data_IF_812738207161
#
_entry.id   IF_812738207161
#
_cell.length_a   1.000
_cell.length_b   1.000
_cell.length_c   1.000
_cell.angle_alpha   90.00
_cell.angle_beta   90.00
_cell.angle_gamma   90.00
#
_symmetry.space_group_name_H-M   'P 1'
#
loop_
_entity.id
_entity.type
_entity.pdbx_description
1 polymer ?
#
# COMPACT_ATOMS: atom_id res chain seq x y z
N UNK A 1 0.92 20.77 22.33
CA UNK A 1 -0.38 19.94 22.09
C UNK A 1 -0.80 20.26 20.34
N UNK A 2 -0.59 20.83 19.51
CA UNK A 2 -0.93 20.84 18.15
C UNK A 2 -0.11 20.96 17.24
N UNK A 3 1.08 20.35 17.50
CA UNK A 3 2.03 20.10 16.91
C UNK A 3 2.23 18.08 16.69
N UNK A 4 2.03 17.77 18.04
CA UNK A 4 1.59 15.89 17.95
C UNK A 4 0.59 15.87 17.21
N UNK A 5 -0.79 16.15 17.27
CA UNK A 5 -2.22 16.10 16.48
C UNK A 5 -1.83 16.36 15.04
N UNK A 6 -1.14 17.70 14.50
CA UNK A 6 -0.86 17.85 13.01
C UNK A 6 0.29 16.45 13.30
N UNK A 7 1.29 16.26 13.26
CA UNK A 7 2.46 15.06 13.09
C UNK A 7 1.39 13.75 12.83
N UNK A 8 0.61 13.53 13.58
CA UNK A 8 -0.18 12.40 13.73
C UNK A 8 -1.09 11.85 12.61
N UNK A 9 -1.98 13.22 11.96
CA UNK A 9 -2.61 13.30 10.72
C UNK A 9 -1.86 13.09 9.58
N UNK A 10 -0.51 14.07 9.36
CA UNK A 10 0.04 14.06 8.64
C UNK A 10 1.05 12.21 7.97
N UNK A 11 1.18 11.45 9.41
CA UNK A 11 1.64 10.60 9.22
C UNK A 11 0.75 9.06 8.66
N UNK A 12 -0.82 9.30 9.44
CA UNK A 12 -2.04 8.80 9.08
C UNK A 12 -2.64 8.63 7.37
N UNK A 13 -1.80 10.35 6.82
CA UNK A 13 -2.42 10.75 5.27
C UNK A 13 -1.63 9.72 4.68
N UNK A 14 -0.38 9.93 4.79
CA UNK A 14 0.55 9.38 4.10
C UNK A 14 0.40 7.88 4.30
N UNK A 15 0.14 7.05 5.17
CA UNK A 15 -0.13 5.57 4.95
C UNK A 15 -1.02 5.22 4.60
N UNK A 16 -2.23 6.17 4.69
CA UNK A 16 -3.84 5.92 4.10
C UNK A 16 -3.26 5.77 2.26
N UNK A 17 -2.93 7.10 2.15
CA UNK A 17 -2.38 7.16 0.43
C UNK A 17 -1.60 5.92 0.01
N UNK A 18 -0.76 5.77 0.57
CA UNK A 18 -0.13 4.41 0.38
C UNK A 18 -0.78 3.11 0.12
N UNK A 19 -1.73 3.07 1.28
CA UNK A 19 -2.39 1.45 1.41
C UNK A 19 -3.46 1.84 -0.05
N UNK A 20 -3.99 3.13 -0.22
CA UNK A 20 -5.47 3.28 -1.70
C UNK A 20 -4.24 2.98 -2.57
N UNK A 21 -3.05 3.32 -2.77
CA UNK A 21 -1.95 3.03 -4.11
C UNK A 21 -1.73 1.18 -4.49
N UNK A 22 -1.66 0.60 -3.33
CA UNK A 22 -1.38 -0.60 -2.75
C UNK A 22 -3.05 -1.46 -3.33
N UNK A 23 -3.97 -1.21 -3.08
CA UNK A 23 -5.56 -1.57 -3.58
C UNK A 23 -5.76 -1.11 -4.95
N UNK A 24 -5.22 -0.06 -5.25
CA UNK A 24 -5.25 0.24 -6.69
C UNK A 24 -4.35 -1.14 -7.83
N UNK A 25 -3.29 -1.54 -7.46
CA UNK A 25 -2.58 -1.69 -8.11
C UNK A 25 -2.82 -3.75 -8.06
N UNK A 26 -3.24 -3.70 -6.97
CA UNK A 26 -4.33 -4.68 -7.15
C UNK A 26 -5.37 -5.39 -7.53
N UNK A 27 -5.93 -3.93 -7.85
CA UNK A 27 -6.90 -4.24 -8.51
C UNK A 27 -6.71 -3.88 -9.76
N UNK A 28 -5.60 -3.28 -10.34
CA UNK A 28 -5.47 -3.37 -11.90
C UNK A 28 -4.75 -4.79 -12.06
N UNK A 29 -3.93 -5.39 -11.74
CA UNK A 29 -3.70 -6.75 -11.97
C UNK A 29 -5.08 -7.77 -11.81
N UNK A 30 -5.85 -7.48 -11.06
CA UNK A 30 -7.02 -8.12 -11.62
C UNK A 30 -7.75 -8.11 -12.44
N UNK A 31 -7.36 -7.15 -12.55
CA UNK A 31 -8.24 -5.85 -14.22
C UNK A 31 -7.71 -6.72 -15.63
N UNK A 32 -6.39 -6.60 -15.47
CA UNK A 32 -5.42 -6.97 -16.41
C UNK A 32 -5.78 -8.61 -17.01
N UNK A 33 -5.91 -9.24 -15.87
CA UNK A 33 -6.18 -10.72 -15.95
C UNK A 33 -7.29 -10.97 -16.59
N UNK A 34 -8.50 -10.22 -15.60
CA UNK A 34 -9.92 -10.20 -16.34
C UNK A 34 -9.97 -9.42 -17.68
N UNK A 35 -9.49 -9.22 -18.17
CA UNK A 35 -9.84 -8.54 -19.67
C UNK A 35 -10.11 -9.38 -20.57
N UNK A 36 -10.09 -10.83 -20.79
CA UNK A 36 -10.51 -11.42 -22.05
C UNK A 36 -9.13 -11.66 -23.07
N UNK A 37 -7.97 -11.99 -22.54
CA UNK A 37 -6.94 -11.57 -23.37
C UNK A 37 -6.91 -13.12 -23.76
N UNK A 38 -7.37 -13.80 -24.06
CA UNK A 38 -7.58 -15.26 -24.50
C UNK A 38 -8.20 -15.15 -25.61
N UNK A 39 -8.77 -13.79 -25.91
CA UNK A 39 -9.16 -13.73 -27.41
C UNK A 39 -8.89 -12.82 -27.86
N UNK A 40 -7.61 -12.29 -27.55
CA UNK A 40 -6.90 -11.32 -28.26
C UNK A 40 -6.17 -12.29 -29.44
N UNK A 41 -5.69 -11.09 -30.75
CA UNK A 41 -4.45 -11.65 -31.65
C UNK A 41 -3.14 -11.51 -30.46
N UNK A 42 -1.96 -12.39 -31.89
CA UNK A 42 -1.05 -12.58 -30.79
C UNK A 42 -0.06 -11.58 -30.55
N UNK A 43 -0.30 -10.66 -30.66
CA UNK A 43 0.61 -9.17 -30.44
C UNK A 43 -0.17 -8.50 -29.28
N UNK A 44 -1.27 -8.60 -29.16
CA UNK A 44 -2.08 -8.00 -28.20
C UNK A 44 -1.80 -9.12 -26.86
N UNK A 45 -1.60 -10.30 -26.88
CA UNK A 45 -1.40 -11.19 -26.01
C UNK A 45 -0.01 -10.94 -25.72
N UNK A 46 0.86 -10.94 -26.39
CA UNK A 46 2.22 -10.71 -25.64
C UNK A 46 2.08 -9.15 -24.95
N UNK A 47 1.61 -8.15 -24.72
CA UNK A 47 1.64 -6.72 -24.79
C UNK A 47 0.40 -6.87 -23.10
N UNK A 48 -0.44 -7.93 -23.31
CA UNK A 48 -1.01 -8.08 -22.06
C UNK A 48 -0.35 -9.01 -20.76
N UNK A 49 0.19 -10.11 -21.60
CA UNK A 49 1.50 -10.62 -20.83
C UNK A 49 2.49 -10.00 -19.82
N UNK A 50 2.84 -9.17 -21.01
CA UNK A 50 4.02 -7.90 -20.29
C UNK A 50 3.17 -7.25 -19.39
N UNK A 51 1.76 -6.96 -19.63
CA UNK A 51 1.47 -5.73 -18.44
C UNK A 51 1.28 -6.03 -17.08
N UNK A 52 0.68 -7.79 -17.43
CA UNK A 52 0.39 -8.47 -16.12
C UNK A 52 1.80 -8.69 -15.51
N UNK A 53 2.98 -9.26 -16.04
CA UNK A 53 4.33 -9.63 -15.14
C UNK A 53 4.64 -8.44 -14.30
N UNK A 54 4.31 -7.34 -15.01
CA UNK A 54 4.62 -5.84 -14.15
C UNK A 54 3.93 -5.71 -13.06
N UNK A 55 2.64 -5.95 -13.61
CA UNK A 55 1.66 -5.28 -12.39
C UNK A 55 1.87 -6.46 -10.99
N UNK A 56 2.35 -7.33 -11.33
CA UNK A 56 2.58 -8.45 -10.33
C UNK A 56 3.65 -7.90 -9.52
N UNK A 57 4.65 -7.22 -9.99
CA UNK A 57 5.56 -7.08 -8.58
C UNK A 57 4.93 -5.88 -7.88
N UNK A 58 5.15 -6.03 -6.43
CA UNK A 58 4.66 -5.17 -5.51
C UNK A 58 4.96 -3.75 -5.19
N UNK A 59 3.76 -3.22 -5.49
CA UNK A 59 3.41 -1.59 -5.60
C UNK A 59 4.28 -1.18 -3.95
N UNK A 60 5.22 -1.51 -3.35
CA UNK A 60 5.13 -0.94 -1.72
C UNK A 60 5.80 -0.06 -1.68
N UNK A 61 5.48 0.96 -1.17
CA UNK A 61 6.26 2.49 -0.32
C UNK A 61 6.85 1.70 0.95
N UNK A 62 8.43 1.48 0.84
CA UNK A 62 9.23 1.49 1.86
C UNK A 62 9.94 3.11 2.41
N UNK A 63 9.64 3.25 3.74
CA UNK A 63 10.17 4.06 4.06
C UNK A 63 11.56 3.81 4.91
N UNK A 64 12.37 4.84 4.26
CA UNK A 64 13.83 4.12 4.50
C UNK A 64 14.25 2.89 3.67
N UNK A 65 13.21 2.30 2.71
CA UNK A 65 13.70 1.11 2.10
C UNK A 65 13.80 0.03 3.02
N UNK A 66 13.20 0.25 4.57
CA UNK A 66 12.85 -1.50 5.52
C UNK A 66 11.88 -1.19 6.16
N UNK A 67 10.55 -0.52 5.55
CA UNK A 67 9.29 -0.69 6.91
C UNK A 67 8.09 -0.22 5.73
N UNK A 68 7.39 -1.18 4.99
CA UNK A 68 6.39 -0.84 4.16
C UNK A 68 5.63 0.68 4.89
N UNK A 69 5.11 1.35 4.33
CA UNK A 69 4.51 2.55 4.38
C UNK A 69 2.66 2.01 4.01
N UNK A 70 2.14 1.78 5.08
CA UNK A 70 0.70 1.45 4.81
C UNK A 70 0.07 1.25 6.29
N UNK A 71 -1.39 1.19 6.18
CA UNK A 71 -2.41 1.06 7.44
C UNK A 71 -2.30 0.08 8.17
N UNK A 72 -1.35 -1.08 7.93
CA UNK A 72 -0.87 -1.87 8.88
C UNK A 72 0.45 -1.20 9.93
N UNK A 73 1.32 -0.56 9.55
CA UNK A 73 2.51 0.57 9.95
C UNK A 73 1.96 1.14 10.92
N UNK A 74 0.70 1.74 10.59
CA UNK A 74 0.13 3.19 11.14
C UNK A 74 -0.76 2.00 12.62
N UNK A 75 -1.06 1.48 12.54
CA UNK A 75 -2.05 0.63 13.10
C UNK A 75 -0.74 0.17 14.55
N UNK A 76 0.07 -0.60 13.54
CA UNK A 76 1.02 -0.87 14.80
C UNK A 76 1.89 -0.08 15.48
N UNK A 77 2.32 0.93 14.96
CA UNK A 77 3.23 2.44 15.42
C UNK A 77 1.77 2.70 16.78
N UNK A 78 0.58 2.89 16.62
CA UNK A 78 -0.61 3.49 17.45
C UNK A 78 -0.27 2.95 18.58
N UNK A 79 -0.62 1.22 18.13
CA UNK A 79 -0.69 -0.08 19.42
C UNK A 79 0.79 -0.04 20.13
N UNK A 80 1.80 0.49 19.89
CA UNK A 80 3.15 0.88 20.48
C UNK A 80 3.19 2.05 21.22
N UNK A 81 2.25 3.19 21.07
CA UNK A 81 1.78 4.39 21.79
C UNK A 81 1.48 4.22 23.24
N UNK A 82 0.26 3.51 22.54
CA UNK A 82 -0.59 3.13 23.58
C UNK A 82 -0.06 2.09 25.00
N UNK A 83 0.12 0.92 24.10
CA UNK A 83 1.35 0.27 25.25
C UNK A 83 2.43 0.93 25.99
N UNK A 84 3.12 2.21 25.48
CA UNK A 84 4.06 3.00 25.94
C UNK A 84 3.03 4.15 27.01
N UNK A 85 2.22 4.60 26.78
CA UNK A 85 1.46 5.02 27.91
C UNK A 85 0.67 4.19 28.85
N UNK A 86 0.00 3.24 29.02
CA UNK A 86 -0.22 2.89 30.10
C UNK A 86 1.38 2.33 30.19
N UNK A 87 2.09 2.00 30.54
CA UNK A 87 3.13 1.46 30.75
C UNK A 87 3.68 2.84 32.15
N UNK A 88 3.78 4.15 31.59
CA UNK A 88 4.52 4.90 32.12
C UNK A 88 3.64 5.94 32.91
N UNK A 89 2.27 5.64 32.35
CA UNK A 89 1.12 5.76 33.49
C UNK A 89 0.53 5.60 34.52
N UNK A 90 0.95 3.94 35.08
CA UNK A 90 1.22 3.17 36.01
C UNK A 90 2.85 2.67 36.54
#
# INVERSE_FOLDING_TARGET
>A
MPVLVYCFLVFFLYCFVCQWLINCSELFERSVYCCGWENFDLKEKKLVFVMLRQSQKPVELLAADIVPVNIYTFATTLRGMFKFITVFKF
#
